data_IF_545874149328
#
_entry.id   IF_545874149328
#
_cell.length_a   1.000
_cell.length_b   1.000
_cell.length_c   1.000
_cell.angle_alpha   90.00
_cell.angle_beta   90.00
_cell.angle_gamma   90.00
#
_symmetry.space_group_name_H-M   'P 1'
#
loop_
_entity.id
_entity.type
_entity.pdbx_description
1 polymer ?
#
# COMPACT_ATOMS: atom_id res chain seq x y z
N UNK A 1 -15.58 -13.13 1.04
CA UNK A 1 -16.63 -14.31 -0.31
C UNK A 1 -15.45 -14.64 -0.80
N UNK A 2 -14.51 -15.78 -0.70
CA UNK A 2 -13.28 -16.14 -1.27
C UNK A 2 -13.60 -16.31 -3.17
N UNK A 3 -14.92 -16.52 -3.29
CA UNK A 3 -15.37 -16.92 -4.85
C UNK A 3 -15.01 -16.09 -5.18
N UNK A 4 -15.95 -15.04 -4.67
CA UNK A 4 -16.29 -13.83 -5.46
C UNK A 4 -14.91 -12.71 -6.16
N UNK A 5 -13.76 -12.54 -4.49
CA UNK A 5 -12.38 -12.22 -5.18
C UNK A 5 -12.00 -13.12 -6.53
N UNK A 6 -12.06 -14.10 -6.16
CA UNK A 6 -11.18 -15.07 -7.04
C UNK A 6 -11.82 -14.68 -8.27
N UNK A 7 -13.26 -14.70 -8.68
CA UNK A 7 -13.87 -14.92 -10.02
C UNK A 7 -13.51 -13.19 -10.51
N UNK A 8 -13.52 -12.06 -9.76
CA UNK A 8 -12.94 -10.89 -9.97
C UNK A 8 -11.84 -10.21 -10.26
N UNK A 9 -11.01 -11.12 -9.13
CA UNK A 9 -9.68 -11.11 -10.26
C UNK A 9 -8.92 -11.95 -11.00
N UNK A 10 -9.82 -12.86 -11.39
CA UNK A 10 -9.52 -13.84 -12.62
C UNK A 10 -10.37 -12.78 -14.15
N UNK A 11 -11.44 -12.21 -13.79
CA UNK A 11 -11.82 -11.41 -15.14
C UNK A 11 -11.13 -10.25 -15.25
N UNK A 12 -10.56 -9.76 -14.60
CA UNK A 12 -10.27 -8.27 -14.41
C UNK A 12 -8.95 -7.52 -13.95
N UNK A 13 -8.57 -8.88 -12.85
CA UNK A 13 -6.89 -8.87 -12.43
C UNK A 13 -5.90 -8.19 -13.32
N UNK A 14 -5.97 -8.40 -14.52
CA UNK A 14 -5.12 -8.44 -15.58
C UNK A 14 -4.91 -6.73 -16.23
N UNK A 15 -5.90 -5.90 -15.62
CA UNK A 15 -6.23 -4.94 -16.24
C UNK A 15 -6.49 -3.88 -15.10
N UNK A 16 -6.93 -4.18 -13.98
CA UNK A 16 -6.90 -3.01 -12.60
C UNK A 16 -6.34 -3.59 -11.82
N UNK A 17 -6.00 -2.40 -10.95
CA UNK A 17 -5.51 -2.87 -9.47
C UNK A 17 -6.08 -2.91 -8.62
N UNK A 18 -6.55 -4.73 -7.75
CA UNK A 18 -7.59 -4.88 -6.73
C UNK A 18 -6.93 -5.22 -5.84
N UNK A 19 -7.38 -3.81 -4.85
CA UNK A 19 -6.77 -3.50 -3.35
C UNK A 19 -7.54 -4.66 -2.27
N UNK A 20 -6.66 -5.35 -1.76
CA UNK A 20 -7.11 -5.87 -1.00
C UNK A 20 -6.77 -5.42 0.92
N UNK A 21 -8.19 -4.56 1.69
CA UNK A 21 -7.90 -4.21 2.80
C UNK A 21 -8.24 -5.33 3.56
N UNK A 22 -10.01 -5.14 3.59
CA UNK A 22 -10.32 -6.34 5.41
C UNK A 22 -10.01 -7.95 4.79
N UNK A 23 -9.58 -7.95 3.31
CA UNK A 23 -9.07 -9.50 3.35
C UNK A 23 -8.34 -9.52 3.47
N UNK A 24 -6.81 -9.13 3.67
CA UNK A 24 -5.56 -9.05 4.36
C UNK A 24 -5.60 -8.72 5.58
N UNK A 25 -6.54 -7.54 6.03
CA UNK A 25 -5.74 -7.01 7.25
C UNK A 25 -4.76 -6.61 7.88
N UNK A 26 -3.51 -6.71 6.67
CA UNK A 26 -1.95 -6.22 6.61
C UNK A 26 -1.28 -7.44 7.20
N UNK A 27 -1.91 -8.51 7.41
CA UNK A 27 -1.69 -9.58 8.00
C UNK A 27 -0.96 -10.61 6.95
N UNK A 28 0.38 -11.14 7.18
CA UNK A 28 1.32 -11.71 6.52
C UNK A 28 0.82 -12.90 6.06
N UNK A 29 -0.24 -13.82 6.89
CA UNK A 29 -0.44 -15.26 6.98
C UNK A 29 -1.89 -15.03 5.99
N UNK A 30 -2.46 -14.42 6.29
CA UNK A 30 -4.36 -13.98 5.71
C UNK A 30 -3.40 -13.59 3.74
N UNK A 31 -2.40 -12.75 3.99
CA UNK A 31 -1.83 -12.38 2.79
C UNK A 31 -1.11 -12.97 1.57
N UNK A 32 -0.47 -14.47 2.60
CA UNK A 32 0.28 -15.83 1.94
C UNK A 32 -0.96 -16.94 1.27
N UNK A 33 -1.81 -16.71 2.20
CA UNK A 33 -2.89 -17.29 2.06
C UNK A 33 -3.71 -16.62 0.52
N UNK A 34 -4.15 -15.46 0.32
CA UNK A 34 -4.65 -14.77 -0.73
C UNK A 34 -3.43 -15.09 -2.00
N UNK A 35 -2.52 -14.95 -2.18
CA UNK A 35 -1.86 -14.49 -3.03
C UNK A 35 -1.82 -16.21 -3.40
N UNK A 36 -1.46 -17.29 -2.48
CA UNK A 36 -1.85 -19.15 -2.81
C UNK A 36 -3.35 -18.99 -3.86
N UNK A 37 -4.51 -18.24 -3.02
CA UNK A 37 -5.42 -18.39 -4.41
C UNK A 37 -5.19 -17.87 -5.36
N UNK A 38 -4.99 -16.65 -5.27
CA UNK A 38 -4.91 -15.67 -6.77
C UNK A 38 -6.03 -14.83 -6.43
N UNK A 39 -6.08 -14.48 -4.72
CA UNK A 39 -6.98 -13.22 -4.67
C UNK A 39 -6.69 -11.28 -4.73
N UNK A 40 -7.07 -10.92 -5.39
CA UNK A 40 -6.58 -9.29 -5.30
C UNK A 40 -5.25 -9.54 -6.14
N UNK A 41 -4.65 -8.27 -6.42
CA UNK A 41 -2.99 -7.85 -6.81
C UNK A 41 -2.53 -6.78 -5.92
N UNK A 42 -3.27 -6.03 -4.92
CA UNK A 42 -2.25 -5.39 -4.42
C UNK A 42 -2.86 -5.50 -2.99
N UNK A 43 -1.79 -4.79 -1.89
CA UNK A 43 -2.31 -4.77 -0.44
C UNK A 43 -2.22 -3.71 -0.22
N UNK A 44 -3.83 -3.63 0.73
CA UNK A 44 -3.53 -2.20 1.52
C UNK A 44 -2.89 -1.70 2.58
N UNK A 45 -1.71 -1.23 3.16
CA UNK A 45 -1.38 -1.44 4.46
C UNK A 45 -1.79 -0.17 5.22
N UNK A 46 -1.96 -0.80 6.53
CA UNK A 46 -2.25 0.10 7.84
C UNK A 46 -2.11 -0.37 8.76
N UNK A 47 -1.04 0.74 9.05
CA UNK A 47 0.51 -0.22 10.11
C UNK A 47 -0.67 -0.70 11.20
N UNK A 48 -1.30 0.41 12.00
CA UNK A 48 -1.62 0.01 13.21
C UNK A 48 -2.92 -1.10 12.83
N UNK A 49 -3.19 -2.07 11.96
CA UNK A 49 -4.26 -3.35 11.82
C UNK A 49 -3.11 -4.45 12.46
N UNK A 50 -1.94 -4.63 12.48
CA UNK A 50 -1.25 -5.53 13.16
C UNK A 50 -0.56 -5.33 14.28
N UNK A 51 -0.20 -4.21 14.53
CA UNK A 51 -0.02 -3.96 16.12
C UNK A 51 1.47 -3.83 16.01
N UNK A 52 2.46 -4.13 14.91
CA UNK A 52 4.13 -4.03 15.05
C UNK A 52 4.59 -3.57 13.71
N UNK A 53 5.87 -2.46 13.35
CA UNK A 53 6.19 -2.17 12.10
C UNK A 53 6.98 -3.43 11.66
N UNK A 54 7.46 -4.79 12.19
CA UNK A 54 8.23 -5.40 11.68
C UNK A 54 7.20 -6.36 11.19
N UNK A 55 5.95 -6.89 11.78
CA UNK A 55 5.24 -7.47 10.78
C UNK A 55 4.49 -6.90 9.47
N UNK A 56 4.21 -5.47 9.57
CA UNK A 56 3.80 -4.51 8.24
C UNK A 56 4.99 -4.67 7.82
N UNK A 57 6.10 -4.69 7.58
CA UNK A 57 7.07 -4.16 6.78
C UNK A 57 7.47 -6.07 6.05
N UNK A 58 6.84 -7.00 6.93
CA UNK A 58 6.87 -8.60 6.38
C UNK A 58 5.96 -8.53 5.51
N UNK A 59 5.00 -7.86 5.60
CA UNK A 59 3.60 -8.40 5.10
C UNK A 59 3.54 -7.43 3.13
N UNK A 60 4.64 -6.19 3.35
CA UNK A 60 4.86 -5.44 2.24
C UNK A 60 5.90 -6.28 1.59
N UNK A 61 7.10 -6.84 2.09
CA UNK A 61 7.85 -7.51 1.22
C UNK A 61 7.24 -9.00 1.02
N UNK A 62 6.74 -9.63 1.40
CA UNK A 62 5.76 -10.91 1.30
C UNK A 62 4.72 -10.06 -0.22
N UNK A 63 3.99 -9.05 -0.20
CA UNK A 63 3.22 -9.08 -1.37
C UNK A 63 4.18 -8.55 -2.50
N UNK A 64 5.32 -7.41 -2.13
CA UNK A 64 6.57 -7.21 -2.97
C UNK A 64 7.08 -8.17 -4.28
N UNK A 65 7.46 -9.10 -3.10
CA UNK A 65 8.31 -10.47 -3.74
C UNK A 65 7.06 -11.39 -4.36
N UNK A 66 5.82 -11.07 -4.77
CA UNK A 66 4.92 -11.76 -5.54
C UNK A 66 3.99 -11.31 -6.08
N UNK A 67 4.76 -10.36 -6.57
CA UNK A 67 4.20 -9.09 -8.13
C UNK A 67 2.95 -8.47 -7.48
N UNK A 68 2.71 -8.56 -6.50
CA UNK A 68 1.67 -7.73 -5.69
C UNK A 68 2.34 -6.23 -5.35
N UNK A 69 1.56 -5.04 -5.85
CA UNK A 69 1.83 -3.97 -5.50
C UNK A 69 1.28 -3.41 -3.65
N UNK A 70 1.68 -2.69 -3.27
CA UNK A 70 0.88 -1.76 -2.22
C UNK A 70 1.05 -0.54 -1.67
N UNK A 71 -0.21 -0.40 -0.97
CA UNK A 71 -0.89 0.96 -0.75
C UNK A 71 -0.66 1.39 0.63
N UNK A 72 0.44 2.04 1.05
CA UNK A 72 -0.08 2.73 2.27
C UNK A 72 -0.72 3.93 2.67
N UNK A 73 -1.54 3.27 3.72
CA UNK A 73 -2.85 4.00 3.96
C UNK A 73 -3.32 4.45 5.22
N UNK A 74 -3.98 5.49 5.45
CA UNK A 74 -4.23 6.47 6.76
C UNK A 74 -5.43 5.28 6.67
N UNK A 75 -6.19 5.69 8.41
CA UNK A 75 -7.12 5.50 8.49
C UNK A 75 -7.85 6.55 9.45
N UNK A 76 -8.80 5.75 9.65
CA UNK A 76 -9.82 7.25 9.82
C UNK A 76 -10.01 7.65 11.47
N UNK A 77 -9.00 7.44 12.22
CA UNK A 77 -8.76 7.65 13.80
C UNK A 77 -7.45 8.07 13.62
N UNK A 78 -6.81 8.76 12.75
CA UNK A 78 -5.20 8.64 12.54
C UNK A 78 -4.93 9.98 12.95
N UNK A 79 -3.81 10.46 14.08
CA UNK A 79 -3.43 11.67 14.33
C UNK A 79 -2.68 12.13 12.94
N UNK A 80 -1.90 13.51 13.58
CA UNK A 80 -1.06 14.15 12.52
C UNK A 80 0.45 13.58 12.51
N UNK A 81 0.75 12.09 12.37
CA UNK A 81 1.81 11.33 12.61
C UNK A 81 1.80 11.39 11.08
N UNK A 82 3.58 11.40 10.98
CA UNK A 82 4.16 11.14 9.38
C UNK A 82 4.39 9.81 8.91
N UNK A 83 4.53 8.85 10.04
CA UNK A 83 5.18 8.09 9.76
C UNK A 83 4.26 7.08 8.33
N UNK A 84 3.71 7.17 8.19
CA UNK A 84 3.21 6.11 6.66
C UNK A 84 3.72 6.95 5.37
N UNK A 85 4.14 8.32 5.58
CA UNK A 85 4.78 8.94 4.28
C UNK A 85 6.28 8.42 4.05
N UNK A 86 7.07 8.25 5.50
CA UNK A 86 8.21 7.74 5.84
C UNK A 86 8.64 6.18 5.28
N UNK A 87 7.48 5.73 5.58
CA UNK A 87 7.29 4.29 4.92
C UNK A 87 6.39 4.05 3.47
N UNK A 88 6.08 5.00 3.19
CA UNK A 88 5.33 4.81 1.72
C UNK A 88 7.14 4.84 0.84
N UNK A 89 7.59 6.04 1.34
CA UNK A 89 8.91 6.23 0.90
C UNK A 89 10.06 4.84 0.45
N UNK A 90 10.29 4.77 2.08
CA UNK A 90 10.90 3.69 2.33
C UNK A 90 11.27 2.52 1.86
N UNK A 91 9.84 2.13 1.62
CA UNK A 91 9.45 0.39 1.32
C UNK A 91 9.55 0.57 -0.47
N UNK A 92 9.65 1.71 -0.99
CA UNK A 92 9.56 1.70 -1.80
C UNK A 92 8.22 1.57 -2.78
N UNK A 93 6.89 1.89 -2.05
CA UNK A 93 5.65 0.79 -2.77
C UNK A 93 4.91 2.30 -3.90
N UNK A 94 5.58 3.20 -4.06
CA UNK A 94 5.01 4.22 -4.91
C UNK A 94 3.69 4.53 -4.72
N UNK A 95 2.82 4.52 -3.73
CA UNK A 95 1.27 4.74 -3.41
C UNK A 95 1.16 4.75 -2.02
N UNK A 96 0.45 5.88 -2.05
CA UNK A 96 -0.25 6.25 -0.31
C UNK A 96 -1.61 6.71 -0.88
N UNK A 97 -2.45 6.63 0.20
CA UNK A 97 -3.80 6.69 0.61
C UNK A 97 -4.22 7.26 1.56
N UNK A 98 -3.76 8.67 2.07
CA UNK A 98 -3.94 9.54 3.15
C UNK A 98 -4.94 10.39 3.05
N UNK A 99 -6.21 10.62 2.15
CA UNK A 99 -7.43 11.47 2.09
C UNK A 99 -7.19 12.53 1.93
N UNK A 100 -8.28 13.30 1.99
CA UNK A 100 -8.63 14.68 1.64
C UNK A 100 -7.30 15.63 2.33
N UNK A 101 -6.80 16.66 1.24
CA UNK A 101 -5.62 17.45 2.11
C UNK A 101 -6.63 18.74 3.50
N UNK A 102 -7.86 18.52 3.22
CA UNK A 102 -8.55 19.31 4.20
C UNK A 102 -8.57 19.30 5.68
N UNK A 103 -7.93 18.19 6.02
CA UNK A 103 -7.23 17.47 8.10
C UNK A 103 -5.96 17.68 8.04
N UNK A 104 -5.84 18.42 9.08
CA UNK A 104 -4.38 18.56 9.59
C UNK A 104 -3.97 17.42 9.69
N UNK A 105 -4.22 16.22 9.97
CA UNK A 105 -3.80 14.69 10.24
C UNK A 105 -3.51 14.53 9.12
N UNK A 106 -3.93 15.21 7.86
CA UNK A 106 -3.56 13.96 6.30
C UNK A 106 -2.76 15.16 5.56
N UNK A 107 -3.12 16.24 5.93
CA UNK A 107 -1.79 17.19 5.77
C UNK A 107 -0.32 17.17 6.22
N UNK A 108 -0.31 16.76 7.30
CA UNK A 108 0.86 16.30 7.84
C UNK A 108 1.67 15.41 6.74
N UNK A 109 1.23 14.30 6.71
CA UNK A 109 1.42 12.92 6.11
C UNK A 109 1.95 14.12 4.20
N UNK A 110 1.35 14.45 4.21
CA UNK A 110 2.02 15.46 2.50
C UNK A 110 2.64 15.94 2.59
N UNK A 111 2.88 17.14 3.74
CA UNK A 111 3.78 17.76 3.88
C UNK A 111 5.28 17.17 4.17
N UNK A 112 4.82 16.12 4.85
CA UNK A 112 6.20 14.97 4.78
C UNK A 112 6.86 14.42 4.04
N UNK A 113 6.06 14.34 2.44
CA UNK A 113 6.08 13.79 1.32
C UNK A 113 6.88 14.97 0.58
N UNK A 114 6.82 15.99 0.96
CA UNK A 114 7.45 17.40 0.30
C UNK A 114 8.75 17.54 0.78
N UNK A 115 8.86 17.36 2.20
CA UNK A 115 10.13 17.17 2.91
C UNK A 115 11.09 15.87 2.41
N UNK A 116 10.52 15.02 2.35
CA UNK A 116 11.58 14.07 1.80
C UNK A 116 11.73 14.14 0.41
N UNK A 117 11.19 14.98 -0.38
CA UNK A 117 11.66 15.16 -1.82
C UNK A 117 12.36 16.04 -1.52
N UNK A 118 12.69 17.07 -1.16
CA UNK A 118 13.64 18.01 -1.07
C UNK A 118 15.10 17.62 -0.24
N UNK A 119 14.84 16.74 0.72
CA UNK A 119 16.14 15.82 0.96
C UNK A 119 16.93 15.07 -0.25
N UNK A 120 15.72 14.26 -0.77
CA UNK A 120 16.06 13.51 -2.08
C UNK A 120 17.30 14.36 -3.10
N UNK A 121 16.45 15.50 -3.48
CA UNK A 121 16.94 16.46 -4.77
C UNK A 121 16.55 15.74 -5.78
N UNK A 122 17.83 15.90 -6.43
CA UNK A 122 17.71 14.72 -7.89
C UNK A 122 17.70 13.09 -7.71
N UNK A 123 17.88 13.08 -6.54
CA UNK A 123 17.47 11.42 -6.24
C UNK A 123 15.65 10.86 -6.01
N UNK A 124 15.08 12.11 -6.03
CA UNK A 124 13.71 11.69 -5.82
C UNK A 124 12.82 11.34 -7.12
N UNK A 125 12.12 10.34 -7.21
CA UNK A 125 11.49 9.73 -8.02
C UNK A 125 10.03 9.70 -8.03
N UNK A 126 9.26 9.92 -8.90
CA UNK A 126 8.03 10.36 -9.25
C UNK A 126 7.48 8.80 -9.84
N UNK A 127 7.32 7.69 -9.45
CA UNK A 127 6.87 6.80 -9.97
C UNK A 127 5.69 6.90 -10.54
N UNK A 128 4.84 7.17 -10.95
CA UNK A 128 3.59 7.21 -11.96
C UNK A 128 3.33 6.38 -12.37
N UNK A 129 3.00 5.76 -13.12
CA UNK A 129 2.28 4.72 -13.47
C UNK A 129 2.76 2.95 -13.57
N UNK A 130 4.32 3.39 -13.06
CA UNK A 130 4.97 2.02 -12.84
C UNK A 130 4.66 1.64 -11.04
N UNK A 131 4.04 2.87 -10.40
CA UNK A 131 3.25 1.94 -9.29
C UNK A 131 2.81 0.35 -9.21
N UNK A 132 1.88 0.82 -10.50
CA UNK A 132 1.18 -0.34 -10.37
C UNK A 132 2.18 -1.56 -10.73
N UNK A 133 2.76 -1.43 -11.09
CA UNK A 133 3.71 -2.89 -11.28
C UNK A 133 3.79 -3.21 -12.74
N UNK A 134 2.89 -4.99 -12.62
CA UNK A 134 2.86 -5.23 -14.21
C UNK A 134 1.46 -4.95 -15.00
N UNK A 135 0.77 -3.69 -14.57
CA UNK A 135 0.02 -3.44 -15.20
C UNK A 135 0.44 -1.81 -15.69
N UNK A 136 1.93 -1.61 -15.68
CA UNK A 136 1.61 0.06 -16.17
C UNK A 136 2.60 -0.70 -17.77
N UNK A 137 2.78 -1.53 -17.49
CA UNK A 137 3.10 -2.26 -18.93
C UNK A 137 2.16 -2.15 -20.10
#
# INVERSE_FOLDING_TARGET
DFEGWKALTDKIGHKVQLVGDDLFVTNPKRLTMGIGKGLANSLLVKVNQIGSLTETLEAVSIAQRNGYTAVMSHRSGETEDATIADLAVATNCGQIKTGSLARSDRLAKYNQLIRIEEELGDGALYAGAGAFGRLAG
#
